data_IF_143303607185
#
_entry.id   IF_143303607185
#
_cell.length_a   1.000
_cell.length_b   1.000
_cell.length_c   1.000
_cell.angle_alpha   90.00
_cell.angle_beta   90.00
_cell.angle_gamma   90.00
#
_symmetry.space_group_name_H-M   'P 1'
#
loop_
_entity.id
_entity.type
_entity.pdbx_description
1 polymer ?
#
# COMPACT_ATOMS: atom_id res chain seq x y z
N UNK A 1 0.80 -6.36 -21.53
CA UNK A 1 1.65 -7.71 -20.66
C UNK A 1 1.45 -7.26 -19.02
N UNK A 2 2.40 -8.04 -17.95
CA UNK A 2 2.48 -8.17 -16.44
C UNK A 2 3.23 -6.93 -16.24
N UNK A 3 2.41 -6.13 -15.63
CA UNK A 3 3.40 -5.19 -14.47
C UNK A 3 3.53 -5.36 -13.20
N UNK A 4 4.93 -5.02 -12.95
CA UNK A 4 5.23 -5.24 -12.14
C UNK A 4 5.65 -4.19 -10.44
N UNK A 5 5.35 -4.09 -9.69
CA UNK A 5 5.50 -2.55 -9.03
C UNK A 5 5.71 -3.30 -7.53
N UNK A 6 6.71 -2.83 -6.82
CA UNK A 6 7.68 -3.39 -5.67
C UNK A 6 8.20 -2.22 -5.12
N UNK A 7 7.87 -1.73 -3.68
CA UNK A 7 8.14 -0.82 -2.74
C UNK A 7 9.58 -2.03 -2.00
N UNK A 8 9.95 -1.89 -2.79
CA UNK A 8 11.61 -2.97 -2.74
C UNK A 8 12.85 -1.66 -2.61
N UNK A 9 13.01 -0.80 -3.10
CA UNK A 9 13.60 0.74 -3.18
C UNK A 9 14.77 0.79 -2.24
N UNK A 10 14.00 0.60 -0.93
CA UNK A 10 14.35 1.04 0.64
C UNK A 10 15.14 2.21 0.11
N UNK A 11 16.32 2.52 0.50
CA UNK A 11 17.10 3.81 0.57
C UNK A 11 17.59 4.03 -0.78
N UNK A 12 17.66 3.44 -1.80
CA UNK A 12 18.47 3.63 -3.08
C UNK A 12 18.06 2.91 -4.18
N UNK A 13 15.89 3.57 -4.63
CA UNK A 13 15.57 2.80 -5.53
C UNK A 13 16.04 2.64 -7.14
N UNK A 14 16.83 3.98 -7.35
CA UNK A 14 17.55 4.23 -8.76
C UNK A 14 18.54 3.23 -8.49
N UNK A 15 19.33 2.89 -7.76
CA UNK A 15 20.39 1.64 -7.65
C UNK A 15 19.77 0.32 -8.21
N UNK A 16 18.33 -0.30 -7.08
CA UNK A 16 17.95 -1.30 -7.73
C UNK A 16 17.39 -1.49 -9.26
N UNK A 17 17.01 -0.52 -9.36
CA UNK A 17 15.80 0.03 -10.87
C UNK A 17 17.57 -0.31 -12.13
N UNK A 18 18.65 -0.21 -11.42
CA UNK A 18 20.01 -0.06 -12.69
C UNK A 18 20.18 -1.73 -12.31
N UNK A 19 20.01 -2.44 -11.34
CA UNK A 19 20.58 -3.49 -10.75
C UNK A 19 19.28 -4.63 -11.76
N UNK A 20 18.32 -3.66 -11.61
CA UNK A 20 16.99 -4.82 -12.46
C UNK A 20 17.33 -5.02 -14.31
N UNK A 21 18.10 -3.70 -14.90
CA UNK A 21 18.47 -3.63 -15.97
C UNK A 21 19.25 -4.22 -16.23
N UNK A 22 20.51 -4.15 -15.61
CA UNK A 22 21.58 -5.39 -16.04
C UNK A 22 20.87 -6.77 -15.81
N UNK A 23 20.45 -6.99 -14.81
CA UNK A 23 19.74 -8.70 -14.88
C UNK A 23 19.02 -9.12 -16.16
N UNK A 24 18.09 -7.94 -16.36
CA UNK A 24 17.04 -8.30 -17.73
C UNK A 24 17.95 -8.32 -18.92
N UNK A 25 18.78 -7.95 -19.32
CA UNK A 25 20.16 -7.61 -20.15
C UNK A 25 21.23 -8.67 -20.33
N UNK A 26 20.96 -9.69 -19.33
CA UNK A 26 21.98 -10.79 -18.81
C UNK A 26 20.97 -11.52 -18.94
N UNK A 27 19.85 -11.69 -18.60
CA UNK A 27 18.84 -12.58 -19.03
C UNK A 27 18.05 -12.90 -20.53
N UNK A 28 18.45 -12.00 -21.45
CA UNK A 28 17.77 -11.80 -22.31
C UNK A 28 16.30 -11.07 -22.59
N UNK A 29 15.82 -10.69 -21.53
CA UNK A 29 14.64 -10.06 -21.45
C UNK A 29 14.43 -8.40 -21.71
N UNK A 30 13.52 -8.03 -22.80
CA UNK A 30 13.06 -6.76 -22.49
C UNK A 30 12.23 -6.82 -21.55
N UNK A 31 12.30 -5.44 -21.02
CA UNK A 31 11.67 -5.10 -19.70
C UNK A 31 12.13 -3.72 -19.27
N UNK A 32 10.88 -2.36 -19.35
CA UNK A 32 11.24 -0.96 -19.15
C UNK A 32 10.67 -0.93 -17.63
N UNK A 33 12.42 -0.60 -17.02
CA UNK A 33 12.39 -0.30 -15.70
C UNK A 33 12.02 0.88 -15.38
N UNK A 34 11.14 1.14 -14.49
CA UNK A 34 11.38 2.66 -14.07
C UNK A 34 11.85 2.39 -12.44
N UNK A 35 11.77 3.72 -11.85
CA UNK A 35 12.06 3.95 -10.38
C UNK A 35 11.21 5.29 -9.78
N UNK A 36 10.57 5.65 -8.56
CA UNK A 36 10.14 6.32 -7.88
C UNK A 36 10.87 6.88 -6.75
N UNK A 37 11.47 8.19 -6.86
CA UNK A 37 12.05 9.02 -5.59
C UNK A 37 11.20 9.74 -5.22
N UNK A 38 11.28 10.55 -4.17
CA UNK A 38 11.34 11.82 -3.33
C UNK A 38 10.45 11.80 -1.70
N UNK A 39 11.06 10.11 -1.31
CA UNK A 39 10.40 9.51 -0.24
C UNK A 39 11.61 10.24 0.83
N UNK A 40 12.85 10.38 0.06
CA UNK A 40 13.93 10.73 1.08
C UNK A 40 13.59 12.41 1.80
N UNK A 41 13.73 12.77 2.57
CA UNK A 41 13.25 13.97 3.58
C UNK A 41 14.16 14.31 4.59
N UNK A 42 15.57 14.01 4.25
CA UNK A 42 16.31 14.31 5.79
C UNK A 42 16.91 15.42 5.31
N UNK A 43 17.13 15.97 4.77
CA UNK A 43 17.13 17.50 4.39
C UNK A 43 16.23 18.18 4.29
N UNK A 44 14.63 17.71 4.09
CA UNK A 44 13.88 18.71 4.71
C UNK A 44 13.44 18.97 5.63
N UNK A 45 13.67 17.84 6.58
CA UNK A 45 13.65 16.93 7.82
C UNK A 45 13.96 18.23 8.74
N UNK A 46 15.73 18.71 8.73
CA UNK A 46 16.21 19.14 8.87
C UNK A 46 15.67 20.89 9.03
N UNK A 47 16.12 21.13 7.62
CA UNK A 47 15.54 22.65 7.41
C UNK A 47 13.65 22.47 8.21
N UNK A 48 12.61 21.83 8.16
CA UNK A 48 12.07 22.22 8.96
C UNK A 48 11.83 22.41 11.08
N UNK A 49 12.67 21.49 11.09
CA UNK A 49 12.81 22.10 12.41
C UNK A 49 14.09 23.03 13.12
N UNK A 50 15.07 23.41 11.92
CA UNK A 50 15.45 25.28 12.01
C UNK A 50 14.37 26.02 12.12
N UNK A 51 12.82 25.62 11.10
CA UNK A 51 12.09 26.87 11.09
C UNK A 51 11.30 26.49 12.56
N UNK A 52 11.52 26.04 13.20
CA UNK A 52 10.77 26.04 14.65
C UNK A 52 9.62 25.39 14.16
N UNK A 53 9.40 23.96 13.49
CA UNK A 53 8.50 22.75 13.35
C UNK A 53 8.81 21.84 14.50
N UNK A 54 8.12 21.38 15.30
CA UNK A 54 8.36 20.33 16.71
C UNK A 54 8.44 18.98 15.68
N UNK A 55 8.07 19.05 14.64
CA UNK A 55 7.54 17.90 14.04
C UNK A 55 7.71 16.11 14.84
N UNK A 56 6.49 16.84 15.83
CA UNK A 56 6.02 16.34 17.01
C UNK A 56 5.58 14.60 16.27
N UNK A 57 6.07 13.79 17.59
CA UNK A 57 6.14 12.10 17.35
C UNK A 57 4.37 11.60 16.92
N UNK A 58 3.68 10.95 16.20
CA UNK A 58 2.19 10.89 16.00
C UNK A 58 1.75 10.35 17.20
N UNK A 59 2.23 9.45 17.79
CA UNK A 59 1.55 8.75 18.49
C UNK A 59 1.81 9.71 20.68
N UNK A 60 3.19 9.85 20.65
CA UNK A 60 3.82 10.32 22.23
C UNK A 60 3.37 11.88 22.18
N UNK A 61 2.88 12.58 20.51
CA UNK A 61 3.09 14.40 20.80
C UNK A 61 4.73 14.77 20.90
N UNK A 62 5.29 14.12 21.28
CA UNK A 62 6.61 14.80 21.66
C UNK A 62 7.45 15.20 20.82
N UNK A 63 7.81 16.48 20.56
CA UNK A 63 8.72 17.13 19.68
C UNK A 63 9.96 16.16 18.96
N UNK A 64 10.48 16.42 18.17
CA UNK A 64 11.53 15.57 17.58
C UNK A 64 13.16 15.67 17.89
N UNK A 65 13.12 16.90 18.72
CA UNK A 65 14.25 17.76 19.38
C UNK A 65 14.20 16.92 20.82
N UNK A 66 13.24 16.50 21.56
CA UNK A 66 13.62 15.57 22.42
C UNK A 66 13.98 14.48 21.85
N UNK A 67 14.45 13.79 21.53
CA UNK A 67 14.99 12.09 20.69
C UNK A 67 15.95 11.85 20.90
N UNK A 68 15.86 10.89 21.49
CA UNK A 68 17.67 10.55 22.08
C UNK A 68 18.81 10.37 20.97
N UNK A 69 19.03 11.07 19.79
CA UNK A 69 19.83 10.79 18.93
C UNK A 69 19.34 11.85 17.38
N UNK A 70 20.68 11.97 16.54
CA UNK A 70 20.38 12.26 15.50
C UNK A 70 19.60 11.47 14.20
N UNK A 71 18.65 12.50 13.25
CA UNK A 71 18.19 11.30 12.47
C UNK A 71 19.47 10.86 11.19
N UNK A 72 18.94 9.91 11.25
CA UNK A 72 19.91 8.81 10.23
C UNK A 72 19.34 8.77 9.16
N UNK A 73 18.01 8.73 8.95
CA UNK A 73 17.23 8.71 8.35
C UNK A 73 15.99 9.24 8.30
N UNK A 74 15.38 9.64 7.05
CA UNK A 74 13.66 10.14 7.34
C UNK A 74 13.00 9.98 5.83
N UNK A 75 12.07 8.82 6.21
CA UNK A 75 11.61 8.52 4.59
C UNK A 75 9.83 8.80 4.71
N UNK A 76 9.40 10.24 4.10
CA UNK A 76 7.81 9.96 3.71
C UNK A 76 7.42 9.12 2.88
N UNK A 77 6.13 8.13 3.47
CA UNK A 77 5.28 7.30 2.82
C UNK A 77 4.26 8.17 1.98
N UNK A 78 4.97 8.07 0.41
CA UNK A 78 4.27 8.16 -0.78
C UNK A 78 2.85 7.91 -1.02
N UNK A 79 2.01 8.45 -1.51
CA UNK A 79 0.92 7.93 -2.74
C UNK A 79 1.37 6.95 -3.73
N UNK A 80 0.10 6.57 -4.79
CA UNK A 80 0.66 5.28 -5.75
C UNK A 80 0.72 6.30 -7.38
N UNK A 81 0.38 7.71 -7.16
CA UNK A 81 0.25 8.41 -8.15
C UNK A 81 1.59 8.16 -9.17
N UNK A 82 2.54 8.28 -8.46
CA UNK A 82 4.07 8.39 -8.98
C UNK A 82 4.41 6.60 -9.85
N UNK A 83 3.79 6.24 -9.07
CA UNK A 83 3.45 4.89 -9.33
C UNK A 83 2.68 4.59 -11.18
N UNK A 84 1.55 5.17 -10.95
CA UNK A 84 0.37 5.56 -12.41
C UNK A 84 1.07 5.74 -12.88
N UNK A 85 2.22 7.12 -12.71
CA UNK A 85 2.37 7.88 -13.90
C UNK A 85 3.59 7.03 -14.45
N UNK A 86 4.56 5.97 -14.32
CA UNK A 86 5.72 5.28 -14.37
C UNK A 86 4.93 4.63 -15.45
N UNK A 87 3.71 4.18 -15.04
CA UNK A 87 2.81 3.06 -15.91
C UNK A 87 2.37 3.62 -16.86
N UNK A 88 2.29 4.65 -17.03
CA UNK A 88 1.40 5.36 -17.94
C UNK A 88 2.84 5.89 -19.33
N UNK A 89 4.03 6.20 -18.43
CA UNK A 89 4.93 6.49 -19.58
C UNK A 89 5.69 5.18 -20.20
N UNK A 90 4.88 3.78 -19.68
CA UNK A 90 5.17 2.30 -20.64
C UNK A 90 6.26 1.25 -19.30
N UNK A 91 6.71 1.98 -18.49
CA UNK A 91 6.82 0.65 -17.66
C UNK A 91 6.59 -0.28 -17.52
N UNK A 92 7.30 -1.18 -17.56
CA UNK A 92 6.98 -2.77 -17.12
C UNK A 92 7.11 -3.01 -15.58
N UNK A 93 8.43 -2.53 -15.22
CA UNK A 93 8.66 -2.93 -13.51
C UNK A 93 9.11 -1.75 -13.24
N UNK A 94 7.76 -1.08 -12.06
CA UNK A 94 8.09 0.21 -11.19
C UNK A 94 8.84 -0.19 -10.09
N UNK A 95 10.14 0.00 -9.34
CA UNK A 95 10.80 0.13 -8.22
C UNK A 95 10.36 1.54 -7.54
N UNK A 96 9.77 1.42 -6.32
CA UNK A 96 9.90 2.82 -5.45
C UNK A 96 10.56 2.61 -4.11
N UNK A 97 10.85 3.99 -3.77
CA UNK A 97 11.15 4.14 -2.39
C UNK A 97 10.12 3.97 -1.41
N UNK A 98 9.96 4.63 -0.26
CA UNK A 98 8.80 4.66 0.86
C UNK A 98 7.86 5.02 0.32
N UNK A 99 6.85 4.03 -0.12
CA UNK A 99 5.31 4.36 -0.65
C UNK A 99 4.91 4.11 0.53
N UNK A 100 3.18 4.21 1.03
CA UNK A 100 2.37 3.28 1.42
C UNK A 100 1.77 1.80 1.17
N UNK A 101 1.75 1.07 2.08
CA UNK A 101 1.13 -0.23 1.33
C UNK A 101 0.12 -0.44 0.49
N UNK A 102 -1.00 0.43 1.00
CA UNK A 102 -1.97 0.64 0.28
C UNK A 102 -1.91 1.27 -1.70
N UNK A 103 -0.51 1.99 -1.37
CA UNK A 103 -0.50 2.73 -2.71
C UNK A 103 0.48 1.34 -3.88
N UNK A 104 0.82 0.32 -3.55
CA UNK A 104 1.29 -0.16 -4.15
C UNK A 104 0.16 -1.27 -5.11
N UNK A 105 -1.71 -1.08 -4.40
CA UNK A 105 -2.19 -1.26 -5.19
C UNK A 105 -2.80 -0.07 -6.19
N UNK A 106 -3.35 1.19 -4.99
CA UNK A 106 -3.71 1.92 -5.95
C UNK A 106 -2.87 2.74 -6.69
N UNK A 107 -1.95 2.88 -6.72
CA UNK A 107 -1.18 3.29 -8.07
C UNK A 107 -1.04 2.43 -9.38
N UNK A 108 -1.29 0.80 -9.54
CA UNK A 108 -1.72 -0.02 -10.35
C UNK A 108 -3.44 0.22 -11.05
N UNK A 109 -4.06 0.28 -9.92
CA UNK A 109 -5.28 0.61 -10.15
C UNK A 109 -6.13 2.54 -11.12
N UNK A 110 -5.42 2.96 -10.05
CA UNK A 110 -5.18 4.46 -10.93
C UNK A 110 -4.67 4.68 -12.30
N UNK A 111 -3.76 3.79 -12.64
CA UNK A 111 -3.22 3.79 -13.91
C UNK A 111 -4.00 2.84 -14.82
N UNK A 112 -4.64 1.68 -14.41
CA UNK A 112 -5.33 0.55 -15.34
C UNK A 112 -6.82 1.22 -15.81
N UNK A 113 -7.22 2.05 -14.43
CA UNK A 113 -8.66 2.43 -15.11
C UNK A 113 -8.91 4.57 -15.22
N UNK A 114 -7.52 5.15 -15.39
CA UNK A 114 -7.53 6.33 -15.78
C UNK A 114 -7.89 7.27 -14.88
N UNK A 115 -7.80 7.06 -13.23
CA UNK A 115 -8.27 7.79 -12.32
C UNK A 115 -7.47 9.03 -12.02
N UNK A 116 -8.21 10.09 -11.82
CA UNK A 116 -7.69 11.00 -10.96
C UNK A 116 -7.75 11.51 -9.67
N UNK A 117 -6.71 11.75 -9.75
CA UNK A 117 -6.68 12.49 -8.05
C UNK A 117 -7.83 12.78 -7.29
N UNK A 118 -8.91 13.22 -8.05
CA UNK A 118 -10.40 13.57 -7.47
C UNK A 118 -11.48 12.51 -7.77
N UNK A 119 -10.82 10.90 -7.78
CA UNK A 119 -12.01 10.20 -7.77
C UNK A 119 -12.21 9.15 -6.90
N UNK A 120 -12.08 10.24 -5.44
CA UNK A 120 -11.99 9.38 -4.17
C UNK A 120 -12.71 8.28 -3.78
N UNK A 121 -13.73 8.11 -4.15
CA UNK A 121 -14.46 6.50 -3.69
C UNK A 121 -13.49 5.36 -4.33
N UNK A 122 -13.29 5.87 -6.02
CA UNK A 122 -12.65 4.71 -6.30
C UNK A 122 -10.90 4.50 -5.97
N UNK A 123 -10.23 5.64 -5.60
CA UNK A 123 -9.10 5.39 -4.55
C UNK A 123 -9.68 5.10 -3.32
N UNK A 124 -10.22 5.28 -2.62
CA UNK A 124 -10.58 5.08 -1.30
C UNK A 124 -11.07 3.14 -1.29
N UNK A 125 -11.60 2.95 -2.50
CA UNK A 125 -11.59 0.92 -2.49
C UNK A 125 -10.82 0.80 -3.01
N UNK A 126 -9.50 1.05 -3.49
CA UNK A 126 -8.28 0.78 -3.89
C UNK A 126 -8.11 1.08 -2.77
N UNK A 127 -7.55 1.92 -1.64
CA UNK A 127 -6.66 1.49 -0.25
C UNK A 127 -7.06 0.51 0.69
N UNK A 128 -8.66 0.28 0.47
CA UNK A 128 -9.21 -0.76 1.29
C UNK A 128 -8.65 -2.49 0.67
N UNK A 129 -8.94 -2.15 -0.57
CA UNK A 129 -8.26 -3.33 -1.35
C UNK A 129 -7.07 -3.88 -0.66
N UNK A 130 -6.19 -2.72 -0.84
CA UNK A 130 -4.72 -2.51 -0.79
C UNK A 130 -4.15 -2.87 0.97
N UNK A 131 -5.25 -2.37 1.54
CA UNK A 131 -5.08 -2.96 3.12
C UNK A 131 -5.27 -4.33 3.11
N UNK A 132 -6.65 -4.71 2.25
CA UNK A 132 -6.93 -6.20 2.60
C UNK A 132 -5.88 -7.31 2.21
N UNK A 133 -5.14 -6.85 1.21
CA UNK A 133 -4.09 -7.80 0.45
C UNK A 133 -2.82 -7.43 0.79
N UNK A 134 -2.21 -6.88 2.14
CA UNK A 134 -0.91 -6.67 2.39
C UNK A 134 -0.84 -7.62 3.67
N UNK A 135 0.79 -7.41 4.22
CA UNK A 135 1.01 -7.63 4.94
C UNK A 135 1.10 -9.62 5.12
N UNK A 136 1.34 -10.12 3.70
CA UNK A 136 1.02 -11.31 3.12
C UNK A 136 -0.51 -12.49 3.19
N UNK A 137 -0.14 -13.25 4.22
CA UNK A 137 -1.24 -14.66 3.99
C UNK A 137 -2.54 -13.90 5.19
N UNK A 138 -2.76 -12.92 6.05
CA UNK A 138 -3.26 -12.43 6.75
C UNK A 138 -4.87 -12.00 6.42
N UNK A 139 -5.68 -11.50 4.98
CA UNK A 139 -6.64 -11.94 4.85
C UNK A 139 -7.20 -13.41 4.06
N UNK A 140 -6.09 -14.32 4.18
CA UNK A 140 -6.64 -15.61 4.04
C UNK A 140 -6.34 -16.55 5.25
N UNK A 141 -6.38 -16.01 7.25
CA UNK A 141 -6.84 -16.98 7.72
C UNK A 141 -5.15 -16.43 8.47
N UNK A 142 -4.71 -15.44 8.36
CA UNK A 142 -3.23 -15.54 9.21
C UNK A 142 -3.21 -14.67 10.33
N UNK A 143 -4.08 -13.86 10.35
CA UNK A 143 -4.48 -13.25 11.72
C UNK A 143 -5.60 -13.15 12.96
N UNK A 144 -6.36 -14.11 11.55
CA UNK A 144 -7.71 -14.61 12.42
C UNK A 144 -7.41 -15.00 13.42
N UNK A 145 -8.53 -14.75 14.55
CA UNK A 145 -8.26 -15.30 15.98
C UNK A 145 -9.00 -16.47 15.75
N UNK A 146 -9.81 -17.20 14.88
CA UNK A 146 -10.71 -18.06 14.83
C UNK A 146 -9.38 -19.09 14.35
N UNK A 147 -8.02 -19.12 13.92
CA UNK A 147 -7.44 -19.78 13.03
C UNK A 147 -7.30 -21.43 13.30
N UNK A 148 -7.60 -21.61 14.15
CA UNK A 148 -8.55 -23.48 14.27
C UNK A 148 -9.51 -23.89 13.57
N UNK A 149 -10.19 -23.16 12.94
CA UNK A 149 -11.58 -23.44 12.17
C UNK A 149 -11.16 -23.44 10.55
N UNK A 150 -9.67 -22.41 10.37
CA UNK A 150 -9.46 -22.16 9.19
C UNK A 150 -8.56 -23.15 8.16
N UNK A 151 -8.65 -24.05 6.87
CA UNK A 151 -8.71 -25.04 6.78
C UNK A 151 -7.18 -24.76 6.09
N UNK A 152 -6.15 -25.79 6.41
CA UNK A 152 -4.68 -25.55 5.78
C UNK A 152 -3.99 -24.18 6.33
N UNK A 153 -3.69 -24.10 7.13
CA UNK A 153 -3.65 -22.61 7.90
C UNK A 153 -2.21 -22.75 7.79
N UNK A 154 -1.37 -24.03 7.76
CA UNK A 154 -0.05 -24.55 7.45
C UNK A 154 0.51 -23.42 6.29
N UNK A 155 0.06 -24.00 5.42
CA UNK A 155 0.18 -23.45 4.10
C UNK A 155 -0.84 -22.75 3.34
N UNK A 156 -0.55 -21.12 4.12
CA UNK A 156 -2.02 -20.96 3.52
C UNK A 156 -1.48 -19.50 2.10
N UNK A 157 -2.42 -19.65 1.26
CA UNK A 157 -2.33 -18.85 0.02
C UNK A 157 -2.02 -16.88 0.23
N UNK A 158 -1.66 -16.66 -0.79
CA UNK A 158 -1.78 -15.20 -0.54
C UNK A 158 -2.52 -14.75 -1.11
N UNK A 159 -3.36 -13.52 -0.38
CA UNK A 159 -4.71 -13.48 -1.04
C UNK A 159 -4.45 -12.25 -2.28
N UNK A 160 -5.30 -12.06 -3.17
CA UNK A 160 -5.27 -11.41 -4.63
C UNK A 160 -6.64 -10.42 -4.29
N UNK A 161 -6.41 -9.61 -4.77
CA UNK A 161 -7.87 -8.59 -4.69
C UNK A 161 -7.93 -8.16 -6.82
N UNK A 162 -9.09 -8.32 -7.16
CA UNK A 162 -9.80 -8.47 -8.39
C UNK A 162 -10.73 -6.86 -8.54
N UNK A 163 -9.96 -5.99 -8.85
CA UNK A 163 -10.61 -4.41 -8.78
C UNK A 163 -10.81 -4.08 -10.17
N UNK A 164 -12.62 -3.53 -9.32
CA UNK A 164 -13.40 -2.91 -10.74
C UNK A 164 -12.84 -1.54 -10.73
N UNK A 165 -13.12 -1.01 -11.88
CA UNK A 165 -13.16 0.75 -12.32
C UNK A 165 -14.11 1.67 -11.78
N UNK A 166 -15.12 1.17 -10.35
CA UNK A 166 -15.61 1.84 -9.69
C UNK A 166 -14.86 1.83 -8.01
N UNK A 167 -14.00 1.16 -8.18
CA UNK A 167 -12.86 1.03 -6.68
C UNK A 167 -13.51 -0.21 -6.32
N UNK A 168 -14.77 -0.72 -6.61
CA UNK A 168 -14.91 -2.14 -5.77
C UNK A 168 -13.96 -3.62 -6.23
N UNK A 169 -14.42 -4.48 -5.30
CA UNK A 169 -13.25 -5.59 -5.41
C UNK A 169 -13.56 -6.84 -4.96
N UNK A 170 -13.38 -8.10 -5.49
CA UNK A 170 -13.67 -9.25 -4.95
C UNK A 170 -12.03 -9.78 -4.29
N UNK A 171 -11.87 -9.77 -3.16
CA UNK A 171 -10.76 -10.63 -2.17
C UNK A 171 -11.26 -11.86 -2.39
N UNK A 172 -9.71 -12.79 -3.04
CA UNK A 172 -9.52 -14.13 -3.60
C UNK A 172 -8.70 -15.08 -3.40
N UNK A 173 -8.00 -15.74 -3.43
CA UNK A 173 -7.26 -16.59 -3.11
C UNK A 173 -6.79 -17.59 -4.02
N UNK A 174 -5.29 -18.01 -4.40
CA UNK A 174 -4.91 -19.18 -5.53
C UNK A 174 -5.95 -20.53 -5.22
N UNK A 175 -6.63 -21.11 -6.12
CA UNK A 175 -6.78 -22.60 -5.90
C UNK A 175 -5.92 -23.42 -5.73
N UNK A 176 -6.23 -24.12 -4.50
CA UNK A 176 -5.25 -25.24 -4.37
C UNK A 176 -4.57 -25.14 -2.72
N UNK A 177 -4.34 -23.43 -2.47
CA UNK A 177 -3.44 -23.34 -1.11
C UNK A 177 -4.50 -23.52 -0.17
N UNK A 178 -3.73 -23.50 0.95
CA UNK A 178 -4.55 -23.58 2.49
C UNK A 178 -5.01 -22.22 2.84
N UNK A 179 -5.30 -22.11 3.89
CA UNK A 179 -6.56 -20.71 4.42
C UNK A 179 -7.75 -20.50 3.76
N UNK A 180 -8.51 -19.92 3.79
CA UNK A 180 -9.82 -18.96 3.80
C UNK A 180 -9.97 -17.70 3.40
N UNK A 181 -10.51 -17.07 2.72
CA UNK A 181 -11.15 -16.26 2.02
C UNK A 181 -12.90 -15.89 2.39
N UNK A 182 -12.88 -15.58 3.57
CA UNK A 182 -14.43 -14.96 3.88
C UNK A 182 -14.54 -14.24 4.47
N UNK A 183 -15.90 -13.86 5.34
CA UNK A 183 -16.06 -12.29 5.46
C UNK A 183 -15.11 -12.15 6.89
N UNK A 184 -15.17 -13.03 7.64
CA UNK A 184 -14.54 -13.17 8.85
C UNK A 184 -12.94 -12.73 8.79
N UNK A 185 -12.45 -13.43 7.41
CA UNK A 185 -11.19 -13.36 7.69
C UNK A 185 -10.44 -11.69 6.87
N UNK A 186 -11.57 -11.61 6.07
CA UNK A 186 -11.22 -10.20 5.45
C UNK A 186 -11.51 -9.12 6.75
N UNK A 187 -12.74 -9.28 7.41
CA UNK A 187 -12.90 -8.68 8.47
C UNK A 187 -11.72 -8.00 9.86
N UNK A 188 -11.14 -9.38 9.61
CA UNK A 188 -9.71 -8.80 10.68
C UNK A 188 -8.73 -8.55 10.44
N UNK A 189 -8.45 -8.58 8.63
CA UNK A 189 -7.44 -7.68 8.25
C UNK A 189 -8.10 -6.75 7.92
N UNK A 190 -8.84 -6.06 7.57
CA UNK A 190 -9.69 -4.44 7.80
C UNK A 190 -9.52 -4.19 8.88
N UNK A 191 -9.52 -4.46 10.07
CA UNK A 191 -9.46 -3.74 11.74
C UNK A 191 -7.79 -4.22 12.10
N UNK A 192 -7.05 -4.54 11.52
CA UNK A 192 -5.76 -4.53 11.63
C UNK A 192 -4.94 -3.21 11.52
N UNK A 193 -4.22 -2.66 12.59
CA UNK A 193 -3.16 -1.40 12.50
C UNK A 193 -4.21 -0.15 12.28
N UNK A 194 -5.70 0.12 12.41
CA UNK A 194 -6.11 1.23 12.09
C UNK A 194 -6.16 1.76 13.48
N UNK A 195 -6.76 3.06 13.48
CA UNK A 195 -6.78 4.04 14.76
C UNK A 195 -8.03 4.33 14.11
N UNK A 196 -8.84 4.22 13.46
CA UNK A 196 -10.19 4.85 13.58
C UNK A 196 -10.62 4.09 12.25
N UNK A 197 -12.18 4.93 12.43
CA UNK A 197 -13.16 4.43 11.14
C UNK A 197 -12.54 5.73 9.61
N UNK A 198 -11.97 6.94 10.15
CA UNK A 198 -11.08 7.27 8.72
C UNK A 198 -9.57 7.00 8.82
N UNK A 199 -9.84 6.54 7.71
CA UNK A 199 -7.78 6.03 7.49
C UNK A 199 -7.22 7.13 6.18
N UNK A 200 -6.77 7.77 6.95
CA UNK A 200 -5.64 8.56 5.98
C UNK A 200 -4.54 7.93 5.40
N UNK A 201 -4.94 8.15 3.67
CA UNK A 201 -3.66 7.39 3.33
C UNK A 201 -2.97 8.64 2.36
N UNK A 202 -1.92 9.24 2.04
CA UNK A 202 -1.17 9.69 1.28
C UNK A 202 -2.05 10.22 -0.55
N UNK A 203 -3.30 9.05 -1.06
CA UNK A 203 -3.79 9.87 -2.31
C UNK A 203 -5.39 10.07 -1.86
N UNK A 204 -5.50 9.54 -0.92
CA UNK A 204 -7.14 9.76 -0.31
C UNK A 204 -7.35 9.43 0.89
N UNK A 205 -8.50 10.13 2.01
CA UNK A 205 -8.58 9.44 3.44
C UNK A 205 -9.87 8.36 2.95
N UNK A 206 -10.09 7.18 3.18
CA UNK A 206 -10.79 6.19 3.32
C UNK A 206 -11.73 5.76 4.27
N UNK A 207 -12.81 6.00 4.16
CA UNK A 207 -14.02 5.93 5.49
C UNK A 207 -14.50 4.16 5.26
N UNK A 208 -13.58 3.89 6.40
CA UNK A 208 -13.44 2.09 6.65
C UNK A 208 -15.45 1.98 6.85
N UNK A 209 -16.15 3.09 7.90
CA UNK A 209 -17.23 3.11 8.13
C UNK A 209 -18.21 2.89 7.05
N UNK A 210 -17.89 2.96 6.12
CA UNK A 210 -18.70 2.43 4.60
C UNK A 210 -18.58 1.16 3.81
N UNK A 211 -17.36 0.59 4.23
CA UNK A 211 -17.76 -0.76 3.83
C UNK A 211 -18.43 -1.44 4.06
N UNK A 212 -18.52 -2.23 2.50
CA UNK A 212 -19.45 -3.32 2.99
C UNK A 212 -19.04 -4.77 2.43
N UNK A 213 -19.12 -5.86 2.78
CA UNK A 213 -18.49 -7.13 2.90
C UNK A 213 -20.05 -7.94 2.22
N UNK A 214 -19.58 -8.66 1.14
CA UNK A 214 -20.50 -9.64 1.01
C UNK A 214 -20.02 -11.22 0.37
N UNK A 215 -19.95 -12.65 0.92
CA UNK A 215 -19.81 -13.74 0.66
C UNK A 215 -20.20 -13.63 -0.78
N UNK A 216 -19.49 -14.32 -1.97
CA UNK A 216 -19.92 -14.35 -3.44
C UNK A 216 -19.85 -15.57 -3.97
N UNK A 217 -18.69 -16.39 -3.12
CA UNK A 217 -18.51 -17.27 -3.22
C UNK A 217 -17.95 -18.18 -2.47
N UNK A 218 -17.01 -19.35 -2.89
CA UNK A 218 -16.31 -20.00 -2.06
C UNK A 218 -14.69 -19.36 -1.98
N UNK A 219 -13.89 -18.72 -1.18
CA UNK A 219 -12.95 -18.09 -1.03
C UNK A 219 -12.93 -16.61 -1.95
N UNK A 220 -14.25 -15.81 -1.57
CA UNK A 220 -14.43 -15.14 -2.39
C UNK A 220 -15.59 -14.12 -1.79
N UNK A 221 -15.10 -12.85 -1.05
CA UNK A 221 -15.30 -11.73 -0.64
C UNK A 221 -15.50 -10.11 -1.56
N UNK A 222 -16.21 -10.04 -1.32
CA UNK A 222 -16.87 -8.61 -2.82
C UNK A 222 -16.81 -7.60 -1.24
N UNK A 223 -16.08 -6.31 -1.96
CA UNK A 223 -15.60 -5.14 -1.26
C UNK A 223 -16.69 -4.40 -2.15
N UNK A 224 -17.48 -3.29 -1.36
CA UNK A 224 -18.01 -2.39 -2.05
C UNK A 224 -18.70 -1.28 -0.99
N UNK A 225 -19.17 0.41 -1.93
CA UNK A 225 -19.55 0.80 -0.95
C UNK A 225 -18.24 2.18 -0.46
N UNK A 226 -17.43 1.53 -0.33
CA UNK A 226 -16.53 2.78 -0.11
C UNK A 226 -16.16 4.15 -0.54
N UNK A 227 -16.22 5.16 0.67
CA UNK A 227 -16.44 6.65 0.49
C UNK A 227 -14.85 7.13 0.51
N UNK A 228 -14.40 8.06 -0.09
CA UNK A 228 -13.42 8.41 -0.05
C UNK A 228 -13.56 10.11 0.59
N UNK A 229 -12.33 10.61 1.06
CA UNK A 229 -12.44 12.02 1.04
C UNK A 229 -10.63 12.87 0.92
N UNK A 230 -10.93 13.92 0.46
CA UNK A 230 -9.51 14.67 0.31
C UNK A 230 -8.80 13.79 1.25
N UNK A 231 -7.49 13.96 0.15
CA UNK A 231 -5.92 13.35 1.04
C UNK A 231 -5.77 14.63 2.12
N UNK A 232 -4.84 13.81 3.07
CA UNK A 232 -4.69 15.21 3.88
C UNK A 232 -3.63 15.91 3.74
N UNK A 233 -3.42 17.37 3.46
CA UNK A 233 -1.82 17.72 3.61
C UNK A 233 -1.15 17.91 3.62
N UNK A 234 -0.37 16.67 4.73
CA UNK A 234 0.87 16.22 5.60
C UNK A 234 0.35 14.80 5.23
N UNK A 235 1.93 13.86 5.45
CA UNK A 235 2.08 12.51 5.16
C UNK A 235 2.90 12.28 5.84
N UNK A 236 2.85 10.65 6.64
CA UNK A 236 3.67 10.28 7.74
C UNK A 236 5.60 10.42 7.18
N UNK A 237 5.91 10.28 8.17
CA UNK A 237 7.15 10.32 7.89
C UNK A 237 8.18 9.03 9.11
N UNK A 238 8.70 8.42 8.57
CA UNK A 238 9.31 7.08 9.63
C UNK A 238 10.89 7.61 9.44
N UNK A 239 11.22 7.82 10.72
CA UNK A 239 12.74 8.93 11.03
C UNK A 239 13.32 7.89 11.98
N UNK A 240 14.42 7.39 11.45
CA UNK A 240 15.50 6.34 12.11
C UNK A 240 16.38 7.45 12.82
N UNK A 241 16.95 7.14 14.56
CA UNK A 241 17.99 7.90 15.34
C UNK A 241 19.42 7.24 14.73
#
# INVERSE_FOLDING_TARGET
>A
GIKVVANAGGLNPAGLAERLRQLAATLGVEAAVSHVEGDDVLATLQRRQEQGDALAHMDTGKPLADASGAPVSAHAYLGGFAVAEALAAGADVVVTGRITDAALVVGPAAWRFGWSRTDWDALAGAVVAGHVIECGAQATGGNYAFFTEVPGLEHPGFPIAEIGADGSSVITKHPGTGGEVSVGTVTAQLLYEIGGPLYANPDVVADFSTIRLEQVGPDRVAVSGVRGLPAPDTVKVSVNL
#
